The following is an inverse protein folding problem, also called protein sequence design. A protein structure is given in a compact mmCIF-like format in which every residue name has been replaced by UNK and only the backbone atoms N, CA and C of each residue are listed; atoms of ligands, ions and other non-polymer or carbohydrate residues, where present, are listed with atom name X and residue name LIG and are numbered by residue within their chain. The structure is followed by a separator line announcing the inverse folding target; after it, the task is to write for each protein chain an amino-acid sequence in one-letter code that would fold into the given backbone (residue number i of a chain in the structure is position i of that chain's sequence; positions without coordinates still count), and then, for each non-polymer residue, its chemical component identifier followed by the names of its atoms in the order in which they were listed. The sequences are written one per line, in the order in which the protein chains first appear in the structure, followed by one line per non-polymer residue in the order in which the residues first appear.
data_IF_882517789529
#
_entry.id   IF_882517789529
#
_cell.length_a   1.000
_cell.length_b   1.000
_cell.length_c   1.000
_cell.angle_alpha   90.00
_cell.angle_beta   90.00
_cell.angle_gamma   90.00
#
_symmetry.space_group_name_H-M   'P 1'
#
loop_
_entity.id
_entity.type
_entity.pdbx_description
1 polymer ?
#
# COMPACT_ATOMS: atom_id res chain seq x y z
N UNK A 1 -11.20 -35.04 -29.94
CA UNK A 1 -9.71 -34.35 -29.87
C UNK A 1 -10.18 -33.27 -29.38
N UNK A 2 -9.68 -32.63 -28.06
CA UNK A 2 -9.85 -31.37 -27.50
C UNK A 2 -9.14 -30.80 -27.03
N UNK A 3 -8.25 -29.31 -27.38
CA UNK A 3 -7.09 -28.78 -26.99
C UNK A 3 -6.98 -28.18 -25.98
N UNK A 4 -6.53 -28.25 -25.15
CA UNK A 4 -5.97 -27.71 -23.42
C UNK A 4 -6.25 -26.31 -23.44
N UNK A 5 -7.08 -25.74 -22.57
CA UNK A 5 -7.43 -24.25 -22.01
C UNK A 5 -5.66 -23.58 -21.52
N UNK A 6 -5.20 -22.67 -22.08
CA UNK A 6 -3.82 -21.32 -21.35
C UNK A 6 -4.80 -21.15 -20.12
N UNK A 7 -4.09 -21.88 -19.71
CA UNK A 7 -4.19 -21.04 -17.80
C UNK A 7 -3.21 -19.83 -17.93
N UNK A 8 -3.79 -18.84 -17.44
CA UNK A 8 -3.33 -17.72 -17.45
C UNK A 8 -2.52 -17.70 -15.97
N UNK A 9 -1.36 -17.35 -15.84
CA UNK A 9 -0.40 -17.30 -15.24
C UNK A 9 -0.33 -16.73 -14.40
N UNK A 10 -0.58 -16.41 -13.10
CA UNK A 10 -0.78 -15.09 -11.98
C UNK A 10 0.80 -14.68 -11.74
N UNK A 11 0.92 -13.50 -12.19
CA UNK A 11 2.48 -12.72 -11.73
C UNK A 11 2.58 -12.02 -10.70
N UNK A 12 2.34 -12.46 -9.57
CA UNK A 12 3.56 -12.03 -8.29
C UNK A 12 4.26 -11.21 -8.53
N UNK A 13 4.37 -9.76 -8.63
CA UNK A 13 5.71 -8.75 -7.97
C UNK A 13 5.62 -8.33 -6.80
N UNK A 14 6.68 -8.79 -6.00
CA UNK A 14 7.04 -8.39 -4.40
C UNK A 14 7.79 -7.56 -5.00
N UNK A 15 8.07 -6.24 -4.39
CA UNK A 15 8.62 -4.76 -4.47
C UNK A 15 9.29 -5.24 -3.24
N UNK A 16 10.74 -5.28 -2.85
CA UNK A 16 11.40 -4.70 -1.67
C UNK A 16 12.28 -3.72 -1.73
N UNK A 17 11.73 -3.03 -0.63
CA UNK A 17 12.31 -1.59 -0.59
C UNK A 17 13.19 -1.70 1.05
N UNK A 18 14.99 -1.67 0.02
CA UNK A 18 15.80 -2.02 1.43
C UNK A 18 15.97 -0.20 1.69
N UNK A 19 15.82 0.40 3.08
CA UNK A 19 15.99 1.66 3.47
C UNK A 19 17.57 1.20 3.59
N UNK A 20 18.66 1.48 3.16
CA UNK A 20 19.95 1.63 3.34
C UNK A 20 20.34 3.40 4.00
N UNK A 21 20.76 2.95 5.41
CA UNK A 21 20.87 4.55 6.15
C UNK A 21 22.33 4.79 6.26
N UNK A 22 22.90 5.54 5.37
CA UNK A 22 24.30 5.99 4.98
C UNK A 22 24.42 7.67 5.55
N UNK A 23 25.35 7.39 6.44
CA UNK A 23 25.30 8.31 7.19
C UNK A 23 26.00 9.48 7.24
N UNK A 24 26.01 11.04 7.88
CA UNK A 24 26.31 12.03 7.85
C UNK A 24 27.65 12.10 7.79
N UNK A 25 27.63 13.42 7.05
CA UNK A 25 28.65 14.08 6.18
C UNK A 25 30.10 14.57 7.00
N UNK A 26 30.99 14.43 6.22
CA UNK A 26 32.51 15.61 6.25
C UNK A 26 32.84 15.96 5.15
N UNK A 27 32.64 17.65 5.01
CA UNK A 27 33.38 18.27 3.76
C UNK A 27 35.39 17.77 3.47
N UNK A 28 35.83 17.20 2.68
CA UNK A 28 37.00 17.30 2.06
C UNK A 28 36.91 17.81 0.75
N UNK A 29 37.96 19.08 0.96
CA UNK A 29 37.60 19.73 -0.57
C UNK A 29 38.95 18.87 -1.26
N UNK A 30 38.33 18.77 -2.65
CA UNK A 30 39.08 17.78 -3.59
C UNK A 30 38.99 17.82 -4.70
N UNK A 31 39.35 18.55 -6.11
CA UNK A 31 39.49 18.42 -7.18
C UNK A 31 38.32 17.55 -8.11
N UNK A 32 38.09 18.67 -9.46
CA UNK A 32 37.37 18.42 -10.72
C UNK A 32 38.25 16.82 -11.03
N UNK A 33 37.11 15.86 -11.67
CA UNK A 33 37.95 15.13 -12.74
C UNK A 33 36.26 14.36 -13.42
N UNK A 34 35.99 14.98 -14.29
CA UNK A 34 34.52 14.56 -15.26
C UNK A 34 35.08 13.11 -15.94
N UNK A 35 33.67 12.05 -14.57
CA UNK A 35 33.51 11.09 -15.26
C UNK A 35 31.90 11.19 -15.91
N UNK A 36 32.27 10.93 -16.83
CA UNK A 36 30.95 11.15 -18.18
C UNK A 36 29.99 9.70 -17.89
N UNK A 37 29.11 9.87 -16.41
CA UNK A 37 28.02 8.62 -16.13
C UNK A 37 27.20 8.69 -17.42
N UNK A 38 27.94 7.38 -18.45
CA UNK A 38 26.70 6.96 -19.40
C UNK A 38 25.09 7.26 -18.71
N UNK A 39 24.55 7.51 -19.75
CA UNK A 39 23.02 7.75 -19.38
C UNK A 39 22.43 6.62 -19.45
N UNK A 40 22.35 5.79 -18.53
CA UNK A 40 21.53 4.65 -18.48
C UNK A 40 20.25 5.31 -18.94
N UNK A 41 19.33 5.32 -20.48
CA UNK A 41 18.54 5.74 -21.04
C UNK A 41 17.35 4.45 -20.74
N UNK A 42 16.86 5.37 -19.48
CA UNK A 42 15.35 4.36 -18.58
C UNK A 42 14.63 4.02 -19.78
N UNK A 43 14.66 2.76 -19.90
CA UNK A 43 13.60 2.70 -21.13
C UNK A 43 12.31 2.51 -20.02
N UNK A 44 11.46 3.80 -20.96
CA UNK A 44 10.52 4.28 -20.32
C UNK A 44 9.64 2.80 -19.61
N UNK A 45 9.17 3.12 -18.39
CA UNK A 45 8.67 1.89 -17.84
C UNK A 45 7.06 2.29 -18.13
N UNK A 46 6.56 2.14 -19.01
CA UNK A 46 4.86 2.57 -19.25
C UNK A 46 4.10 1.77 -18.12
N UNK A 47 4.27 2.53 -17.71
CA UNK A 47 2.96 2.80 -16.39
C UNK A 47 1.59 2.43 -16.71
N UNK A 48 1.40 1.13 -15.95
CA UNK A 48 0.21 0.62 -16.70
C UNK A 48 -0.86 1.97 -16.43
N UNK A 49 -1.64 2.22 -17.07
CA UNK A 49 -3.05 3.12 -17.51
C UNK A 49 -3.87 2.72 -16.03
N UNK A 50 -4.43 3.05 -14.75
CA UNK A 50 -5.62 2.56 -13.90
C UNK A 50 -6.65 2.43 -14.58
N UNK A 51 -7.27 1.46 -14.78
CA UNK A 51 -9.05 1.23 -15.76
C UNK A 51 -9.46 1.82 -14.36
N UNK A 52 -10.24 3.09 -14.53
CA UNK A 52 -10.53 4.06 -13.71
C UNK A 52 -12.36 3.33 -13.36
N UNK A 53 -12.97 2.04 -14.60
CA UNK A 53 -13.77 1.37 -14.66
C UNK A 53 -14.29 0.32 -13.67
N UNK A 54 -12.75 0.09 -13.50
CA UNK A 54 -12.92 -1.04 -12.29
C UNK A 54 -12.57 -1.03 -11.04
N UNK A 55 -13.50 -1.38 -9.95
CA UNK A 55 -12.84 -0.59 -8.77
C UNK A 55 -12.59 -2.18 -8.23
N UNK A 56 -11.61 -1.77 -7.46
CA UNK A 56 -10.79 -2.13 -6.34
C UNK A 56 -11.30 -2.09 -4.89
N UNK A 57 -11.65 -2.81 -4.07
CA UNK A 57 -11.62 -2.79 -2.53
C UNK A 57 -10.00 -2.68 -1.96
N UNK A 58 -10.22 -1.95 -0.83
CA UNK A 58 -8.89 -2.41 0.38
C UNK A 58 -9.15 -2.94 1.24
N UNK A 59 -8.52 -3.87 1.90
CA UNK A 59 -8.71 -4.41 3.04
C UNK A 59 -7.27 -4.29 3.80
N UNK A 60 -7.27 -3.97 5.35
CA UNK A 60 -6.29 -3.41 5.36
C UNK A 60 -6.52 -4.67 6.49
N UNK A 61 -4.99 -5.75 6.64
CA UNK A 61 -4.87 -6.28 7.83
C UNK A 61 -3.26 -6.24 8.43
N UNK A 62 -3.03 -6.06 10.16
CA UNK A 62 -2.08 -5.45 10.38
C UNK A 62 -1.93 -5.16 11.76
N UNK A 63 -1.08 -4.63 12.09
CA UNK A 63 -0.68 -4.11 13.43
C UNK A 63 -1.09 -2.73 13.49
N UNK A 64 -0.70 -1.76 14.87
CA UNK A 64 -1.32 -0.30 14.93
C UNK A 64 -0.57 0.31 14.12
N UNK A 65 -0.15 0.33 13.01
CA UNK A 65 0.40 1.13 12.14
C UNK A 65 -0.85 1.01 11.06
N UNK A 66 -1.39 0.28 11.08
CA UNK A 66 -2.59 -0.16 9.84
C UNK A 66 -4.48 0.49 11.14
N UNK A 67 -3.69 0.97 12.19
CA UNK A 67 -5.04 0.83 13.14
C UNK A 67 -5.01 2.73 13.46
N UNK A 68 -3.90 3.42 13.06
CA UNK A 68 -3.64 4.78 13.48
C UNK A 68 -3.42 4.80 15.00
N UNK A 69 -2.93 3.99 15.61
CA UNK A 69 -2.89 3.96 16.99
C UNK A 69 -1.65 4.89 17.47
N UNK A 70 -2.15 6.09 18.41
CA UNK A 70 -0.92 6.62 18.78
C UNK A 70 -0.59 8.07 18.00
N UNK A 71 -2.04 8.32 16.82
CA UNK A 71 -1.60 8.91 15.66
C UNK A 71 -2.24 10.33 16.01
N UNK A 72 -3.03 10.62 17.04
CA UNK A 72 -3.70 11.99 17.41
C UNK A 72 -2.84 12.47 18.59
N UNK A 73 -2.16 13.31 19.12
CA UNK A 73 -1.85 13.69 20.28
C UNK A 73 -2.60 14.45 21.40
N UNK A 74 -3.80 14.58 20.60
CA UNK A 74 -5.11 14.49 21.90
C UNK A 74 -5.58 13.73 22.13
N UNK A 75 -5.25 12.45 22.08
CA UNK A 75 -5.90 11.33 21.81
C UNK A 75 -4.81 9.97 22.06
N UNK A 76 -3.85 10.08 22.99
CA UNK A 76 -2.52 9.40 23.22
C UNK A 76 -3.12 7.70 23.40
N UNK A 77 -2.59 6.82 22.95
CA UNK A 77 -3.16 5.60 23.32
C UNK A 77 -4.13 4.75 22.54
N UNK A 78 -4.77 5.71 21.50
CA UNK A 78 -6.16 5.29 20.75
C UNK A 78 -5.93 5.10 19.78
N UNK A 79 -6.92 4.25 18.99
CA UNK A 79 -6.63 3.96 17.99
C UNK A 79 -7.74 4.68 16.96
N UNK A 80 -6.90 5.69 16.33
CA UNK A 80 -7.64 6.69 14.95
C UNK A 80 -7.60 6.30 14.11
N UNK A 81 -8.74 5.55 13.69
CA UNK A 81 -8.71 4.70 12.27
C UNK A 81 -9.08 5.97 11.39
N UNK A 82 -9.30 7.13 11.12
CA UNK A 82 -9.15 8.20 10.46
C UNK A 82 -7.73 8.62 9.88
N UNK A 83 -6.82 8.89 10.96
CA UNK A 83 -5.16 8.26 10.88
C UNK A 83 -4.94 7.08 10.36
N UNK A 84 -5.53 6.38 9.80
CA UNK A 84 -4.72 5.26 9.50
C UNK A 84 -4.34 5.59 7.73
N UNK A 85 -2.91 4.74 7.85
CA UNK A 85 -2.15 4.89 6.42
C UNK A 85 -2.36 4.21 5.83
N UNK A 86 -3.11 3.09 5.88
CA UNK A 86 -3.30 2.12 4.66
C UNK A 86 -5.07 2.36 4.30
N UNK A 87 -5.93 2.83 5.33
CA UNK A 87 -7.52 3.03 5.30
C UNK A 87 -8.06 4.45 5.89
N UNK A 88 -7.50 4.93 6.19
CA UNK A 88 -7.83 6.19 6.72
C UNK A 88 -8.39 7.23 5.83
N UNK A 89 -9.23 7.96 6.37
CA UNK A 89 -10.27 9.14 6.12
C UNK A 89 -9.30 10.30 6.00
N UNK A 90 -8.37 10.75 6.93
CA UNK A 90 -7.53 11.72 6.97
C UNK A 90 -6.66 12.39 5.87
N UNK A 91 -7.20 13.52 5.11
CA UNK A 91 -6.61 14.08 3.83
C UNK A 91 -4.76 14.12 4.04
N UNK A 92 -4.50 14.48 5.25
CA UNK A 92 -3.11 14.72 5.84
C UNK A 92 -1.86 13.62 5.94
N UNK A 93 -2.86 12.21 6.07
CA UNK A 93 -2.66 10.96 6.12
C UNK A 93 -2.06 10.43 4.57
N UNK A 94 -3.20 10.90 3.80
CA UNK A 94 -3.37 10.77 2.32
C UNK A 94 -3.12 8.98 2.06
N UNK A 95 -4.06 8.16 2.64
CA UNK A 95 -3.91 7.00 3.07
C UNK A 95 -3.96 6.44 1.40
N UNK A 96 -3.63 4.64 1.60
CA UNK A 96 -3.50 4.23 0.53
C UNK A 96 -4.78 3.70 -0.61
N UNK A 97 -5.90 3.54 0.21
CA UNK A 97 -7.28 4.07 -0.04
C UNK A 97 -7.61 5.30 -0.78
N UNK A 98 -7.52 6.33 0.20
CA UNK A 98 -7.72 7.65 -0.77
C UNK A 98 -6.87 7.79 -2.18
N UNK A 99 -6.17 7.60 -2.38
CA UNK A 99 -4.69 7.18 -2.79
C UNK A 99 -5.42 6.85 -4.26
N UNK A 100 -5.97 5.65 -4.15
CA UNK A 100 -6.63 4.35 -4.92
C UNK A 100 -7.58 4.84 -5.13
N UNK A 101 -8.43 5.49 -4.89
CA UNK A 101 -9.53 6.41 -5.26
C UNK A 101 -9.71 7.73 -5.54
N UNK A 102 -8.22 8.08 -5.77
CA UNK A 102 -8.03 9.47 -6.80
C UNK A 102 -8.17 8.89 -8.09
N UNK A 103 -7.53 7.87 -8.38
CA UNK A 103 -7.50 7.29 -9.65
C UNK A 103 -8.41 6.43 -9.95
N UNK A 104 -9.09 5.90 -9.36
CA UNK A 104 -10.50 4.37 -9.43
C UNK A 104 -12.04 5.25 -8.56
N UNK A 105 -12.33 6.07 -8.96
CA UNK A 105 -13.12 6.69 -8.10
C UNK A 105 -14.16 6.15 -7.73
N UNK A 106 -14.44 4.97 -8.65
CA UNK A 106 -15.56 3.87 -8.24
C UNK A 106 -15.33 3.24 -7.13
N UNK A 107 -14.00 2.79 -6.56
CA UNK A 107 -13.52 1.88 -5.41
C UNK A 107 -14.41 3.03 -4.02
N UNK A 108 -14.24 4.21 -4.11
CA UNK A 108 -14.89 4.32 -2.84
C UNK A 108 -16.23 4.13 -2.23
N UNK A 109 -15.99 3.91 -1.05
CA UNK A 109 -17.03 3.22 -0.11
C UNK A 109 -16.34 1.46 0.11
N UNK A 110 -15.04 1.22 -0.37
CA UNK A 110 -14.65 -0.20 -0.61
C UNK A 110 -13.49 0.04 0.17
N UNK A 111 -13.55 -0.09 1.71
CA UNK A 111 -13.05 -0.30 2.16
C UNK A 111 -12.97 -0.97 3.55
N UNK A 112 -11.85 -1.79 4.34
CA UNK A 112 -12.08 -2.31 5.69
C UNK A 112 -11.04 -2.41 6.32
N UNK A 113 -11.02 -2.22 7.53
CA UNK A 113 -9.63 -2.34 8.14
C UNK A 113 -10.18 -3.41 9.47
N UNK A 114 -9.29 -5.06 9.67
CA UNK A 114 -9.41 -5.24 10.51
C UNK A 114 -7.77 -5.65 11.21
N UNK A 115 -7.23 -4.93 10.86
CA UNK A 115 -6.31 -5.00 11.91
C UNK A 115 -5.93 -4.40 13.44
N UNK A 116 -5.11 -5.20 14.45
CA UNK A 116 -5.07 -4.95 15.59
C UNK A 116 -3.77 -5.16 16.32
N UNK A 117 -4.09 -3.67 17.47
CA UNK A 117 -2.67 -3.51 17.86
C UNK A 117 -1.65 -4.71 18.29
N UNK A 118 -0.19 -4.46 18.12
CA UNK A 118 0.81 -5.34 18.58
C UNK A 118 0.83 -6.79 18.10
N UNK A 119 -0.23 -6.82 16.51
CA UNK A 119 -0.59 -8.00 15.77
C UNK A 119 0.95 -8.28 15.31
N UNK A 120 1.00 -9.81 14.93
CA UNK A 120 2.55 -10.11 14.15
C UNK A 120 2.26 -10.79 13.16
N UNK A 121 3.24 -11.34 12.81
CA UNK A 121 2.83 -11.92 10.97
C UNK A 121 2.21 -13.01 11.30
N UNK A 122 2.68 -14.09 12.17
CA UNK A 122 1.95 -15.46 13.09
C UNK A 122 0.69 -15.28 13.53
N UNK A 123 0.17 -14.31 13.39
CA UNK A 123 -1.29 -13.86 14.45
C UNK A 123 -2.74 -12.45 12.92
N UNK A 124 -2.38 -12.99 11.46
CA UNK A 124 -2.59 -12.43 10.78
C UNK A 124 -3.46 -13.42 10.28
N UNK A 125 -3.75 -14.53 10.62
CA UNK A 125 -4.36 -15.86 10.30
C UNK A 125 -5.87 -15.60 10.89
N UNK A 126 -5.68 -15.24 12.29
CA UNK A 126 -6.75 -14.92 13.08
C UNK A 126 -7.82 -13.48 12.63
N UNK A 127 -7.00 -12.71 11.22
CA UNK A 127 -7.79 -11.39 11.32
C UNK A 127 -8.62 -11.49 9.81
N UNK A 128 -8.04 -12.70 9.03
CA UNK A 128 -8.19 -13.50 7.39
C UNK A 128 -9.55 -13.77 7.63
N UNK A 129 -10.46 -14.11 8.82
CA UNK A 129 -11.66 -14.65 8.96
C UNK A 129 -12.63 -13.30 8.59
N UNK A 130 -12.02 -12.16 9.41
CA UNK A 130 -12.94 -10.97 9.93
C UNK A 130 -12.70 -10.20 8.15
N UNK A 131 -11.96 -10.69 7.33
CA UNK A 131 -11.69 -10.12 6.12
C UNK A 131 -12.58 -10.79 5.04
N UNK A 132 -12.71 -11.77 5.21
CA UNK A 132 -13.54 -12.21 4.05
C UNK A 132 -15.51 -11.57 4.25
N UNK A 133 -15.67 -11.89 5.01
CA UNK A 133 -17.12 -10.96 5.31
C UNK A 133 -17.03 -9.97 4.85
N UNK A 134 -15.75 -8.73 4.91
CA UNK A 134 -15.55 -7.31 4.35
C UNK A 134 -15.40 -7.84 3.04
N UNK A 135 -14.61 -8.24 2.63
CA UNK A 135 -14.57 -8.05 1.07
C UNK A 135 -16.47 -8.73 0.70
N UNK A 136 -16.41 -9.66 1.07
CA UNK A 136 -18.04 -9.79 0.61
C UNK A 136 -19.32 -8.68 0.64
N UNK A 137 -18.92 -7.87 1.90
CA UNK A 137 -20.03 -6.49 1.99
C UNK A 137 -19.56 -5.04 1.09
N UNK A 138 -18.57 -5.55 0.76
CA UNK A 138 -17.90 -4.13 -0.10
C UNK A 138 -18.56 -4.93 -1.69
N UNK A 139 -18.45 -6.07 -2.22
CA UNK A 139 -18.90 -6.66 -3.30
C UNK A 139 -20.29 -6.20 -3.63
N UNK A 140 -21.49 -6.02 -2.58
CA UNK A 140 -22.66 -5.84 -3.00
C UNK A 140 -23.15 -4.40 -2.56
N UNK A 141 -22.01 -3.24 -2.49
CA UNK A 141 -22.67 -1.80 -2.73
C UNK A 141 -22.24 -1.16 -3.25
N UNK A 142 -21.76 -1.66 -4.55
CA UNK A 142 -21.20 -1.36 -6.20
C UNK A 142 -22.06 -2.15 -7.29
#
# INVERSE_FOLDING_TARGET
MRLPSLSHATTVVATLALCSCSGTTTPATGSVEGSRVAATTSAGRTTPVADADHPEGVIALGHSGMTGFQSDPQSPGENVVANSWATGSNPDVNSVYERLVAIRPKTRGLVANVSRNGEKADGLEFQVPAALPSYQRLRWRS
#
